data_IF_794074489511
#
_entry.id   IF_794074489511
#
_cell.length_a   1.000
_cell.length_b   1.000
_cell.length_c   1.000
_cell.angle_alpha   90.00
_cell.angle_beta   90.00
_cell.angle_gamma   90.00
#
_symmetry.space_group_name_H-M   'P 1'
#
loop_
_entity.id
_entity.type
_entity.pdbx_description
1 polymer ?
#
# COMPACT_ATOMS: atom_id res chain seq x y z
N UNK A 1 14.99 11.56 -4.94
CA UNK A 1 15.19 12.77 -6.32
C UNK A 1 15.27 12.18 -7.26
N UNK A 2 14.46 12.25 -8.73
CA UNK A 2 15.07 12.34 -9.81
C UNK A 2 15.93 13.79 -10.58
N UNK A 3 17.18 13.62 -10.59
CA UNK A 3 17.54 14.61 -11.61
C UNK A 3 17.76 13.96 -13.40
N UNK A 4 17.49 14.58 -13.86
CA UNK A 4 18.19 14.33 -15.24
C UNK A 4 18.75 16.03 -15.70
N UNK A 5 19.91 15.54 -16.64
CA UNK A 5 20.36 16.93 -16.76
C UNK A 5 20.67 15.85 -18.18
N UNK A 6 20.66 17.48 -19.64
CA UNK A 6 20.52 17.12 -20.84
C UNK A 6 21.32 18.33 -21.12
N UNK A 7 22.24 17.83 -22.13
CA UNK A 7 23.51 19.12 -22.69
C UNK A 7 23.63 18.74 -23.93
N UNK A 8 22.95 19.65 -24.42
CA UNK A 8 23.07 19.65 -25.98
C UNK A 8 24.67 20.24 -26.72
N UNK A 9 25.10 19.25 -27.08
CA UNK A 9 26.71 19.36 -27.76
C UNK A 9 26.42 20.46 -28.76
N UNK A 10 25.61 20.68 -29.42
CA UNK A 10 26.50 21.21 -30.91
C UNK A 10 25.64 23.08 -30.31
N UNK A 11 25.02 23.28 -28.93
CA UNK A 11 24.90 25.05 -29.07
C UNK A 11 25.49 25.31 -27.54
N UNK A 12 25.35 24.01 -26.81
CA UNK A 12 26.03 24.40 -25.25
C UNK A 12 25.11 24.71 -24.48
N UNK A 13 23.69 24.23 -24.73
CA UNK A 13 22.51 24.69 -24.22
C UNK A 13 22.65 23.55 -23.10
N UNK A 14 22.88 23.94 -21.57
CA UNK A 14 22.10 22.63 -20.44
C UNK A 14 20.74 22.79 -20.01
N UNK A 15 20.10 21.85 -19.66
CA UNK A 15 18.80 22.25 -19.01
C UNK A 15 18.96 20.98 -17.78
N UNK A 16 18.58 21.26 -17.08
CA UNK A 16 18.42 20.56 -15.26
C UNK A 16 17.82 21.01 -14.76
N UNK A 17 16.51 19.71 -14.38
CA UNK A 17 15.17 19.55 -13.52
C UNK A 17 15.81 18.65 -12.67
N UNK A 18 15.41 19.26 -11.54
CA UNK A 18 15.54 18.44 -10.72
C UNK A 18 14.08 18.34 -10.09
N UNK A 19 13.81 16.76 -9.82
CA UNK A 19 12.14 16.85 -9.13
C UNK A 19 12.70 16.23 -7.60
N UNK A 20 12.02 17.07 -6.57
CA UNK A 20 11.87 16.74 -5.45
C UNK A 20 10.72 15.76 -4.90
N UNK A 21 10.11 14.69 -4.48
CA UNK A 21 9.15 14.40 -4.49
C UNK A 21 8.58 14.43 -2.73
N UNK A 22 9.56 15.03 -2.37
CA UNK A 22 9.24 15.76 -0.79
C UNK A 22 8.74 15.05 -0.39
N UNK A 23 8.22 15.09 0.91
CA UNK A 23 7.26 14.31 1.78
C UNK A 23 6.51 12.87 1.16
N UNK A 24 5.76 12.96 -0.18
CA UNK A 24 5.13 12.00 -0.52
C UNK A 24 6.15 10.88 -0.66
N UNK A 25 7.61 11.25 -1.04
CA UNK A 25 8.35 9.82 -1.30
C UNK A 25 8.77 9.39 0.17
N UNK A 26 9.03 10.56 0.98
CA UNK A 26 9.35 9.24 2.26
C UNK A 26 8.30 8.84 3.33
N UNK A 27 7.14 9.66 3.01
CA UNK A 27 6.20 8.46 3.43
C UNK A 27 6.16 7.28 2.44
N UNK A 28 6.00 7.15 0.98
CA UNK A 28 6.34 5.80 0.20
C UNK A 28 7.35 4.98 0.38
N UNK A 29 8.65 5.91 0.45
CA UNK A 29 9.40 4.61 1.55
C UNK A 29 9.58 4.48 2.63
N UNK A 30 9.21 4.82 3.58
CA UNK A 30 8.25 4.20 5.01
C UNK A 30 7.17 3.40 4.58
N UNK A 31 6.39 3.09 4.06
CA UNK A 31 5.19 2.83 3.74
C UNK A 31 5.68 1.47 2.77
N UNK A 32 6.41 1.58 1.68
CA UNK A 32 7.31 0.20 1.14
C UNK A 32 8.31 -0.48 2.19
N UNK A 33 8.99 -0.05 3.05
CA UNK A 33 9.82 -0.14 4.11
C UNK A 33 11.37 -0.22 3.01
N UNK A 34 11.06 0.70 1.92
CA UNK A 34 12.46 0.59 1.07
C UNK A 34 13.37 2.04 1.82
N UNK A 35 14.46 2.12 2.03
CA UNK A 35 15.54 2.92 2.46
C UNK A 35 15.03 3.39 3.96
N UNK A 36 14.69 2.57 4.33
CA UNK A 36 14.18 2.79 6.17
C UNK A 36 14.75 1.88 7.02
N UNK A 37 15.90 1.31 6.81
CA UNK A 37 16.73 0.60 7.67
C UNK A 37 16.06 -1.18 8.46
N UNK A 38 16.93 -1.61 8.90
CA UNK A 38 16.84 -2.67 9.18
C UNK A 38 15.50 -2.65 10.34
N UNK A 39 15.90 -2.12 11.06
CA UNK A 39 14.64 -1.90 12.36
C UNK A 39 13.49 -1.84 11.92
N UNK A 40 13.19 -0.87 10.80
CA UNK A 40 11.83 0.06 10.27
C UNK A 40 11.33 -1.94 9.39
N UNK A 41 11.83 -2.31 8.68
CA UNK A 41 11.56 -3.61 8.13
C UNK A 41 11.20 -4.72 9.12
N UNK A 42 11.43 -4.83 10.16
CA UNK A 42 11.13 -5.52 11.56
C UNK A 42 10.14 -4.93 11.74
N UNK A 43 9.55 -3.88 12.39
CA UNK A 43 8.80 -3.36 13.01
C UNK A 43 7.25 -3.85 11.84
N UNK A 44 7.39 -3.36 10.33
CA UNK A 44 6.25 -3.79 9.73
C UNK A 44 5.80 -4.94 9.47
N UNK A 45 7.47 -6.02 9.61
CA UNK A 45 6.92 -7.65 9.48
C UNK A 45 6.23 -7.51 11.13
N UNK A 46 6.57 -7.39 12.12
CA UNK A 46 5.76 -7.36 13.69
C UNK A 46 4.39 -7.05 13.33
N UNK A 47 4.22 -5.98 13.16
CA UNK A 47 3.09 -5.45 12.92
C UNK A 47 1.82 -6.08 11.98
N UNK A 48 2.30 -6.58 10.97
CA UNK A 48 1.70 -7.48 9.73
C UNK A 48 1.55 -8.92 10.49
N UNK A 49 2.22 -9.27 11.12
CA UNK A 49 1.83 -10.42 11.43
C UNK A 49 0.66 -10.57 12.87
N UNK A 50 0.97 -9.09 13.62
CA UNK A 50 0.24 -9.05 14.35
C UNK A 50 -1.36 -8.84 13.90
N UNK A 51 -1.19 -8.03 13.17
CA UNK A 51 -2.53 -7.56 12.45
C UNK A 51 -3.20 -9.04 11.36
N UNK A 52 -2.65 -9.92 10.59
CA UNK A 52 -3.08 -10.81 10.45
C UNK A 52 -3.50 -12.12 11.41
N UNK A 53 -2.77 -12.08 12.59
CA UNK A 53 -3.41 -12.69 13.87
C UNK A 53 -4.96 -12.18 14.25
N UNK A 54 -4.91 -11.00 14.49
CA UNK A 54 -6.41 -10.31 15.05
C UNK A 54 -7.06 -9.94 13.44
N UNK A 55 -6.65 -10.32 12.59
CA UNK A 55 -7.83 -10.22 11.41
C UNK A 55 -8.46 -11.81 11.22
N UNK A 56 -7.65 -12.92 11.14
CA UNK A 56 -7.82 -14.32 11.44
C UNK A 56 -8.70 -14.62 12.80
N UNK A 57 -8.13 -14.13 13.66
CA UNK A 57 -9.18 -14.15 15.11
C UNK A 57 -10.84 -13.71 14.89
N UNK A 58 -10.70 -12.67 14.66
CA UNK A 58 -12.07 -11.76 14.24
C UNK A 58 -12.64 -12.57 13.48
N UNK A 59 -11.76 -12.76 12.22
CA UNK A 59 -12.86 -13.86 11.06
C UNK A 59 -13.65 -15.25 11.74
N UNK A 60 -13.00 -15.96 12.34
CA UNK A 60 -13.25 -16.84 13.07
C UNK A 60 -14.37 -16.71 14.22
N UNK A 61 -14.20 -15.30 14.97
CA UNK A 61 -15.68 -15.24 15.40
C UNK A 61 -16.73 -14.55 15.05
N UNK A 62 -16.61 -14.01 13.68
CA UNK A 62 -17.56 -14.21 13.04
C UNK A 62 -17.96 -15.13 12.08
N UNK A 63 -17.66 -16.19 11.86
CA UNK A 63 -17.89 -17.30 11.73
C UNK A 63 -19.05 -18.29 12.39
N UNK A 64 -17.83 -18.04 14.09
CA UNK A 64 -18.74 -18.62 14.65
C UNK A 64 -20.73 -17.66 15.64
N UNK A 65 -20.44 -16.86 14.91
CA UNK A 65 -21.23 -16.16 15.21
C UNK A 65 -21.90 -16.56 13.93
N UNK A 66 -21.88 -16.27 12.82
CA UNK A 66 -22.70 -16.60 11.72
C UNK A 66 -23.70 -16.84 11.73
N UNK A 67 -24.23 -18.07 12.54
CA UNK A 67 -25.67 -19.17 12.39
C UNK A 67 -26.48 -18.42 13.30
N UNK A 68 -26.53 -17.30 13.89
CA UNK A 68 -27.41 -16.78 14.72
C UNK A 68 -27.75 -15.26 14.12
N UNK A 69 -26.95 -14.95 13.42
CA UNK A 69 -26.71 -13.52 12.33
C UNK A 69 -26.51 -13.92 10.23
N UNK A 70 -27.71 -14.00 10.27
CA UNK A 70 -28.13 -14.42 8.71
C UNK A 70 -26.94 -13.21 7.89
N UNK A 71 -26.96 -12.15 8.27
CA UNK A 71 -26.28 -10.92 7.62
C UNK A 71 -24.44 -10.75 7.69
N UNK A 72 -24.03 -11.76 8.28
CA UNK A 72 -22.42 -11.77 8.87
C UNK A 72 -21.87 -12.17 7.22
N UNK A 73 -22.34 -12.97 6.76
CA UNK A 73 -21.55 -12.93 5.35
C UNK A 73 -21.93 -12.75 4.17
N UNK A 74 -22.80 -12.04 4.10
CA UNK A 74 -23.48 -11.26 2.96
C UNK A 74 -22.47 -9.86 3.16
N UNK A 75 -22.24 -9.20 4.64
CA UNK A 75 -21.63 -7.84 4.62
C UNK A 75 -19.83 -8.28 4.39
N UNK A 76 -19.46 -9.51 4.88
CA UNK A 76 -17.97 -9.64 4.82
C UNK A 76 -17.72 -9.93 3.16
N UNK A 77 -18.71 -10.73 1.99
CA UNK A 77 -18.98 -10.71 1.43
C UNK A 77 -18.25 -9.30 0.40
N UNK A 78 -19.52 -8.52 0.37
CA UNK A 78 -19.50 -7.20 0.13
C UNK A 78 -18.40 -6.38 0.10
N UNK A 79 -17.68 -6.43 1.37
CA UNK A 79 -16.39 -6.10 1.47
C UNK A 79 -15.47 -6.56 1.00
N UNK A 80 -15.36 -7.64 -0.21
CA UNK A 80 -14.41 -8.22 -0.65
C UNK A 80 -14.56 -7.68 -2.42
N UNK A 81 -16.40 -7.98 -2.36
CA UNK A 81 -16.34 -7.87 -3.91
C UNK A 81 -16.46 -6.34 -4.28
N UNK A 82 -16.69 -5.22 -3.47
CA UNK A 82 -16.74 -3.92 -4.07
C UNK A 82 -15.47 -3.54 -4.02
N UNK A 83 -14.59 -3.60 -3.79
CA UNK A 83 -12.87 -3.72 -4.12
C UNK A 83 -12.55 -4.10 -5.18
N UNK A 84 -13.18 -5.44 -5.50
CA UNK A 84 -12.28 -6.29 -6.60
C UNK A 84 -13.17 -6.00 -7.73
N UNK A 85 -14.89 -5.26 -7.53
CA UNK A 85 -15.42 -4.63 -8.73
C UNK A 85 -14.81 -3.71 -8.85
N UNK A 86 -14.78 -2.38 -8.28
CA UNK A 86 -13.96 -0.95 -8.63
C UNK A 86 -12.60 -1.25 -8.78
N UNK A 87 -11.36 -2.04 -8.86
CA UNK A 87 -10.58 -2.52 -9.39
C UNK A 87 -10.68 -3.25 -10.84
N UNK A 88 -11.57 -4.11 -10.76
CA UNK A 88 -11.81 -4.49 -12.66
C UNK A 88 -12.37 -3.44 -13.53
N UNK A 89 -13.33 -2.49 -13.08
CA UNK A 89 -13.96 -1.79 -14.25
C UNK A 89 -13.48 -0.15 -14.24
N UNK A 90 -12.66 -0.09 -13.18
CA UNK A 90 -11.64 1.45 -13.51
C UNK A 90 -10.40 1.17 -13.61
N UNK A 91 -9.67 0.42 -12.87
CA UNK A 91 -7.98 0.09 -12.96
C UNK A 91 -7.41 -0.54 -14.80
N UNK A 92 -8.97 -1.29 -14.75
CA UNK A 92 -8.36 -1.80 -16.42
C UNK A 92 -9.11 -0.53 -17.24
#
# INVERSE_FOLDING_TARGET
>A
ADAWLSIDRSTGAVEFESTDRGWVSYFNDLHKGRNAGPAWSWFLDIFAIACLVFCITGLFLLQMHARQRRMTWPYVGLGLVIPLLLALLFIH
#
